data_IF_591153656374
#
_entry.id   IF_591153656374
#
_cell.length_a   1.000
_cell.length_b   1.000
_cell.length_c   1.000
_cell.angle_alpha   90.00
_cell.angle_beta   90.00
_cell.angle_gamma   90.00
#
_symmetry.space_group_name_H-M   'P 1'
#
loop_
_entity.id
_entity.type
_entity.pdbx_description
1 polymer ?
#
# COMPACT_ATOMS: atom_id res chain seq x y z
N UNK A 1 -12.08 -12.84 1.96
CA UNK A 1 -13.40 -11.35 2.54
C UNK A 1 -13.16 -10.84 1.33
N UNK A 2 -14.42 -9.70 1.29
CA UNK A 2 -14.32 -9.67 -0.07
C UNK A 2 -13.73 -8.33 -0.46
N UNK A 3 -12.50 -7.99 0.14
CA UNK A 3 -11.15 -7.06 -0.33
C UNK A 3 -9.85 -7.80 -0.21
N UNK A 4 -9.93 -9.31 -0.97
CA UNK A 4 -8.58 -10.06 -0.72
C UNK A 4 -8.83 -10.60 -1.92
N UNK A 5 -7.60 -10.89 -2.69
CA UNK A 5 -7.60 -11.74 -3.97
C UNK A 5 -8.29 -11.11 -4.87
N UNK A 6 -8.22 -9.71 -5.10
CA UNK A 6 -8.80 -8.81 -6.11
C UNK A 6 -7.66 -8.85 -7.41
N UNK A 7 -6.55 -9.05 -7.39
CA UNK A 7 -5.62 -9.07 -8.14
C UNK A 7 -4.51 -7.28 -8.32
N UNK A 8 -5.44 -6.72 -7.18
CA UNK A 8 -4.95 -5.16 -7.07
C UNK A 8 -3.76 -5.34 -6.33
N UNK A 9 -3.81 -6.33 -5.38
CA UNK A 9 -2.51 -6.17 -3.95
C UNK A 9 -1.25 -6.06 -4.44
N UNK A 10 -0.61 -5.47 -4.21
CA UNK A 10 0.99 -4.81 -4.02
C UNK A 10 1.81 -5.20 -3.13
N UNK A 11 1.73 -5.68 -2.17
CA UNK A 11 2.69 -6.17 -0.78
C UNK A 11 3.63 -7.34 -1.62
N UNK A 12 3.47 -7.96 -2.12
CA UNK A 12 4.71 -9.35 -2.57
C UNK A 12 5.29 -8.51 -4.34
N UNK A 13 4.61 -7.35 -4.76
CA UNK A 13 5.49 -6.59 -5.64
C UNK A 13 6.37 -5.82 -5.00
N UNK A 14 6.02 -4.93 -3.89
CA UNK A 14 6.73 -4.05 -3.56
C UNK A 14 7.67 -4.72 -2.89
N UNK A 15 7.46 -6.00 -2.10
CA UNK A 15 8.47 -6.83 -1.53
C UNK A 15 9.89 -7.28 -2.40
N UNK A 16 9.49 -7.64 -3.40
CA UNK A 16 10.37 -8.29 -4.31
C UNK A 16 10.90 -6.81 -5.38
N UNK A 17 10.48 -5.42 -5.07
CA UNK A 17 11.36 -4.18 -5.48
C UNK A 17 12.22 -3.78 -4.14
N UNK A 18 11.97 -4.20 -2.98
CA UNK A 18 12.75 -3.57 -1.59
C UNK A 18 13.61 -4.64 -1.58
N UNK A 19 13.68 -6.31 -2.20
CA UNK A 19 15.29 -6.94 -2.27
C UNK A 19 15.73 -6.03 -3.81
N UNK A 20 15.48 -6.16 -4.63
CA UNK A 20 15.94 -5.50 -6.08
C UNK A 20 16.89 -4.26 -5.05
N UNK A 21 15.98 -3.25 -4.40
CA UNK A 21 16.97 -2.14 -3.84
C UNK A 21 18.12 -2.91 -3.25
N UNK A 22 17.97 -3.34 -2.18
CA UNK A 22 18.71 -4.04 -1.03
C UNK A 22 20.38 -4.72 -1.91
N UNK A 23 20.14 -5.60 -2.80
CA UNK A 23 20.40 -5.67 -4.27
C UNK A 23 21.93 -5.21 -4.76
N UNK A 24 21.45 -3.99 -4.74
CA UNK A 24 22.14 -2.64 -5.03
C UNK A 24 22.50 -2.16 -4.07
N UNK A 25 22.64 -2.86 -2.80
CA UNK A 25 23.66 -2.11 -1.92
C UNK A 25 22.81 -1.16 -1.06
N UNK A 26 21.25 -0.86 -1.07
CA UNK A 26 20.71 0.39 -0.07
C UNK A 26 19.93 -0.34 1.00
N UNK A 27 20.43 0.39 1.95
CA UNK A 27 19.35 -0.01 3.12
C UNK A 27 18.37 -0.01 3.53
N UNK A 28 17.31 -0.89 3.42
CA UNK A 28 15.90 -0.66 3.58
C UNK A 28 15.30 -0.29 5.07
N UNK A 29 14.54 1.02 4.97
CA UNK A 29 14.50 1.40 6.23
C UNK A 29 13.21 1.04 6.95
N UNK A 30 13.22 1.17 8.31
CA UNK A 30 12.25 0.81 8.90
C UNK A 30 10.58 1.31 8.99
N UNK A 31 10.00 1.10 8.65
CA UNK A 31 8.34 1.84 8.70
C UNK A 31 8.29 3.13 9.17
N UNK A 32 8.47 4.71 8.68
CA UNK A 32 7.84 5.85 9.07
C UNK A 32 7.12 6.10 10.22
N UNK A 33 6.72 7.12 10.93
CA UNK A 33 5.47 7.72 11.46
C UNK A 33 3.98 7.97 10.49
N UNK A 34 4.22 8.21 9.75
CA UNK A 34 3.40 8.02 8.27
C UNK A 34 2.70 6.76 8.18
N UNK A 35 3.72 6.60 8.01
CA UNK A 35 3.05 4.66 7.60
C UNK A 35 2.47 4.12 8.44
N UNK A 36 2.69 4.04 9.65
CA UNK A 36 2.74 3.47 10.99
C UNK A 36 0.96 3.98 11.57
N UNK A 37 1.31 4.99 10.90
CA UNK A 37 0.41 5.72 12.08
C UNK A 37 -1.17 5.19 11.25
N UNK A 38 -0.87 5.46 9.28
CA UNK A 38 -2.04 5.43 8.60
C UNK A 38 -2.20 3.29 8.72
N UNK A 39 -1.64 2.60 8.92
CA UNK A 39 -1.75 1.09 9.08
C UNK A 39 -2.73 0.87 10.32
N UNK A 40 -2.31 1.84 11.62
CA UNK A 40 -3.34 1.61 12.62
C UNK A 40 -4.95 2.03 12.72
N UNK A 41 -4.76 3.21 11.42
CA UNK A 41 -6.21 3.36 11.37
C UNK A 41 -6.63 3.28 10.39
N UNK A 42 -6.10 2.29 9.38
CA UNK A 42 -6.86 1.77 8.54
C UNK A 42 -7.65 0.47 9.45
N UNK A 43 -6.61 -0.03 9.94
CA UNK A 43 -7.09 -1.19 11.02
C UNK A 43 -8.23 -1.14 12.15
N UNK A 44 -8.26 0.58 12.75
CA UNK A 44 -9.45 0.35 13.07
C UNK A 44 -10.42 0.81 12.53
N UNK A 45 -10.66 1.39 11.40
CA UNK A 45 -11.74 1.58 10.49
C UNK A 45 -12.23 0.91 9.89
N UNK A 46 -11.65 -0.49 9.24
CA UNK A 46 -12.02 -2.05 9.22
C UNK A 46 -12.93 -2.31 9.77
N UNK A 47 -12.79 -2.01 11.15
CA UNK A 47 -13.82 -2.84 12.04
C UNK A 47 -14.98 -1.83 12.58
N UNK A 48 -14.51 -0.56 12.72
CA UNK A 48 -15.79 0.42 13.26
C UNK A 48 -16.16 1.08 12.04
N UNK A 49 -15.75 1.20 10.79
CA UNK A 49 -16.65 1.80 9.84
C UNK A 49 -16.25 1.85 8.95
N UNK A 50 -17.04 0.75 8.40
CA UNK A 50 -16.32 -0.18 6.85
C UNK A 50 -16.78 0.65 5.75
N UNK A 51 -17.80 1.78 5.97
CA UNK A 51 -17.78 2.82 4.69
C UNK A 51 -16.54 3.59 4.24
N UNK A 52 -15.92 4.38 5.17
CA UNK A 52 -14.81 4.89 5.98
C UNK A 52 -13.79 4.08 5.13
N UNK A 53 -13.60 2.50 5.62
CA UNK A 53 -12.42 1.83 4.92
C UNK A 53 -12.89 1.39 3.53
N UNK A 54 -14.04 1.30 3.13
CA UNK A 54 -14.04 1.15 1.61
C UNK A 54 -13.69 2.61 0.95
N UNK A 55 -13.66 4.02 1.24
CA UNK A 55 -13.39 5.04 0.65
C UNK A 55 -11.97 4.38 0.35
N UNK A 56 -10.97 4.63 1.59
CA UNK A 56 -9.50 4.49 1.64
C UNK A 56 -8.83 3.66 0.92
N UNK A 57 -9.75 2.20 0.92
CA UNK A 57 -9.90 1.08 0.07
C UNK A 57 -9.61 1.25 -1.67
N UNK A 58 -10.78 2.00 -1.87
CA UNK A 58 -10.76 2.68 -3.35
C UNK A 58 -9.87 3.59 -3.80
N UNK A 59 -9.42 4.66 -3.24
CA UNK A 59 -8.83 5.76 -3.42
C UNK A 59 -7.29 4.99 -3.61
N UNK A 60 -6.74 3.85 -2.26
CA UNK A 60 -5.67 3.45 -2.35
C UNK A 60 -5.10 2.81 -3.49
N UNK A 61 -6.00 1.72 -4.34
CA UNK A 61 -5.83 0.95 -5.09
C UNK A 61 -5.91 2.14 -6.82
N UNK A 62 -6.52 2.49 -6.78
CA UNK A 62 -7.72 3.27 -8.17
C UNK A 62 -6.58 4.40 -8.56
N UNK A 63 -5.74 5.36 -7.15
CA UNK A 63 -4.99 6.41 -7.53
C UNK A 63 -3.71 5.56 -7.53
N UNK A 64 -3.22 4.67 -7.65
CA UNK A 64 -1.94 3.76 -7.67
C UNK A 64 -2.29 3.46 -9.22
N UNK A 65 -3.48 2.75 -9.70
CA UNK A 65 -3.56 2.47 -11.08
C UNK A 65 -3.70 3.49 -12.40
N UNK A 66 -4.35 4.60 -11.79
CA UNK A 66 -4.54 5.57 -12.42
C UNK A 66 -2.85 6.21 -12.71
N UNK A 67 -2.78 7.74 -11.45
CA UNK A 67 -1.51 8.06 -11.44
C UNK A 67 -0.26 7.64 -11.16
N UNK A 68 -0.43 6.54 -10.42
CA UNK A 68 0.98 6.37 -9.67
C UNK A 68 1.82 5.09 -11.17
N UNK A 69 1.19 4.92 -12.10
CA UNK A 69 1.99 4.43 -12.92
C UNK A 69 2.56 5.76 -14.09
N UNK A 70 2.81 6.50 -13.70
CA UNK A 70 3.24 7.70 -14.33
C UNK A 70 4.53 8.59 -13.76
N UNK A 71 4.39 8.32 -12.49
CA UNK A 71 4.95 8.73 -11.27
C UNK A 71 6.04 7.75 -11.26
N UNK A 72 5.89 6.08 -11.51
CA UNK A 72 7.16 5.09 -11.98
C UNK A 72 7.90 4.86 -13.17
N UNK A 73 7.32 6.11 -14.03
CA UNK A 73 8.14 6.35 -15.67
C UNK A 73 9.15 7.52 -15.57
N UNK A 74 8.87 8.58 -14.38
CA UNK A 74 9.78 9.26 -14.71
C UNK A 74 11.18 8.94 -13.69
#
# INVERSE_FOLDING_TARGET
SEFKDTGLERSENLAKDLEWFRSQGHTIPEPSGPGTTYAAYLEEISENDPQSFICHFYNTYFAHSAGGRMIGRK
#
